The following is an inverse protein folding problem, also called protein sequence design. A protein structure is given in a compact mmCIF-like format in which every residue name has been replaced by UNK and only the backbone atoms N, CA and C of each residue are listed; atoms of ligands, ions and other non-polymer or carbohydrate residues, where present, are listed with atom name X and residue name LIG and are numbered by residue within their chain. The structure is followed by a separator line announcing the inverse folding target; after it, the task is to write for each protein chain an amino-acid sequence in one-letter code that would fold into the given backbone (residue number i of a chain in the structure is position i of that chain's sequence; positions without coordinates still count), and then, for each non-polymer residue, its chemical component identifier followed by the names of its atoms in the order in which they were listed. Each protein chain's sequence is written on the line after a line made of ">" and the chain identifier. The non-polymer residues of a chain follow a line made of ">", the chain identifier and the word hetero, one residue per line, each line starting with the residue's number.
data_IF_826610702916
#
_entry.id   IF_826610702916
#
_cell.length_a   1.000
_cell.length_b   1.000
_cell.length_c   1.000
_cell.angle_alpha   90.00
_cell.angle_beta   90.00
_cell.angle_gamma   90.00
#
_symmetry.space_group_name_H-M   'P 1'
#
loop_
_entity.id
_entity.type
_entity.pdbx_description
1 polymer ?
#
# COMPACT_ATOMS: atom_id res chain seq x y z
N UNK A 1 15.92 -27.07 12.08
CA UNK A 1 16.23 -25.78 11.52
C UNK A 1 14.79 -26.99 10.67
N UNK A 2 14.13 -26.48 10.01
CA UNK A 2 12.47 -27.36 9.29
C UNK A 2 12.62 -27.02 7.88
N UNK A 3 12.22 -28.07 7.56
CA UNK A 3 12.30 -27.74 6.12
C UNK A 3 11.33 -28.94 5.53
N UNK A 4 10.21 -28.37 4.39
CA UNK A 4 10.58 -27.24 3.53
C UNK A 4 10.09 -25.91 3.99
N UNK A 5 11.25 -24.98 4.21
CA UNK A 5 10.72 -23.66 4.17
C UNK A 5 9.72 -23.48 3.24
N UNK A 6 8.98 -22.61 4.00
CA UNK A 6 7.78 -21.49 3.28
C UNK A 6 8.33 -20.43 2.98
N UNK A 7 7.87 -19.69 1.88
CA UNK A 7 8.42 -18.62 0.81
C UNK A 7 7.29 -17.79 0.82
N UNK A 8 7.28 -16.41 0.36
CA UNK A 8 6.17 -16.18 -0.06
C UNK A 8 7.02 -15.47 -1.69
N UNK A 9 5.90 -14.50 -2.47
CA UNK A 9 6.54 -13.72 -4.04
C UNK A 9 6.04 -12.42 -3.49
N UNK A 10 6.97 -11.63 -4.10
CA UNK A 10 7.74 -10.18 -4.24
C UNK A 10 5.84 -9.22 -4.68
N UNK A 11 5.04 -10.80 -5.44
CA UNK A 11 3.80 -9.96 -5.78
C UNK A 11 2.46 -10.58 -5.17
N UNK A 12 2.47 -11.15 -4.00
CA UNK A 12 1.49 -10.87 -3.24
C UNK A 12 1.18 -10.01 -2.43
N UNK A 13 -0.31 -10.24 -2.11
CA UNK A 13 -1.12 -9.53 -1.40
C UNK A 13 -0.72 -9.61 0.04
N UNK A 14 -1.09 -8.46 0.74
CA UNK A 14 -1.29 -8.56 2.15
C UNK A 14 -2.07 -9.67 2.44
N UNK A 15 -3.17 -9.57 2.30
CA UNK A 15 -4.07 -10.83 3.19
C UNK A 15 -3.78 -12.00 2.38
N UNK A 16 -3.07 -12.43 1.01
CA UNK A 16 -2.34 -13.41 1.22
C UNK A 16 -1.31 -14.03 1.88
N UNK A 17 -0.93 -13.21 1.96
CA UNK A 17 0.44 -13.44 2.74
C UNK A 17 0.19 -13.62 4.42
N UNK A 18 -0.58 -12.90 4.92
CA UNK A 18 -1.16 -12.83 6.11
C UNK A 18 -2.06 -14.45 6.43
N UNK A 19 -2.93 -15.05 5.19
CA UNK A 19 -3.45 -16.02 5.41
C UNK A 19 -2.10 -17.23 5.66
N UNK A 20 -1.31 -17.44 5.25
CA UNK A 20 -0.18 -18.42 5.06
C UNK A 20 0.50 -18.29 6.04
N UNK A 21 0.87 -17.13 6.47
CA UNK A 21 1.60 -17.07 8.22
C UNK A 21 0.54 -17.56 9.24
N UNK A 22 -0.52 -17.42 9.23
CA UNK A 22 -1.40 -17.42 10.29
C UNK A 22 -1.54 -19.50 9.89
N UNK A 23 -1.68 -19.86 8.68
CA UNK A 23 -2.03 -21.36 8.37
C UNK A 23 -1.20 -21.87 8.94
N UNK A 24 -0.07 -21.58 8.62
CA UNK A 24 1.53 -22.31 8.91
C UNK A 24 2.10 -21.93 10.08
N UNK A 25 1.46 -20.97 11.13
CA UNK A 25 1.63 -20.27 12.78
C UNK A 25 3.24 -19.74 11.83
N UNK A 26 3.38 -19.32 10.80
CA UNK A 26 4.92 -18.89 11.21
C UNK A 26 4.49 -17.20 11.70
N UNK A 27 5.99 -16.80 12.20
CA UNK A 27 6.04 -15.50 12.23
C UNK A 27 6.83 -14.80 11.48
N UNK A 28 7.51 -15.37 10.43
CA UNK A 28 8.15 -14.62 9.52
C UNK A 28 8.54 -15.94 8.09
N UNK A 29 7.86 -15.06 7.11
CA UNK A 29 8.31 -15.57 5.81
C UNK A 29 9.39 -14.64 4.92
N UNK A 30 10.39 -15.47 4.61
CA UNK A 30 11.52 -14.88 3.37
C UNK A 30 10.10 -15.11 1.92
N UNK A 31 10.98 -13.81 1.35
CA UNK A 31 10.13 -13.38 0.10
C UNK A 31 11.49 -13.83 -0.98
N UNK A 32 11.13 -14.71 -2.08
CA UNK A 32 11.69 -14.98 -3.51
C UNK A 32 11.15 -14.57 -4.60
N UNK A 33 12.32 -14.22 -5.24
CA UNK A 33 11.63 -13.78 -6.84
C UNK A 33 11.82 -15.35 -7.34
N UNK A 34 11.20 -15.10 -8.86
CA UNK A 34 11.39 -16.11 -10.18
C UNK A 34 12.29 -16.51 -9.95
N UNK A 35 13.41 -16.56 -9.54
CA UNK A 35 14.60 -17.56 -9.86
C UNK A 35 14.90 -18.14 -8.30
N UNK A 36 13.97 -17.83 -7.29
CA UNK A 36 14.43 -18.20 -6.03
C UNK A 36 15.51 -17.29 -5.41
N UNK A 37 16.22 -16.28 -5.28
CA UNK A 37 17.10 -15.77 -4.37
C UNK A 37 16.27 -14.93 -3.99
N UNK A 38 16.68 -14.77 -2.56
CA UNK A 38 16.33 -14.32 -1.58
C UNK A 38 16.11 -12.86 -1.55
N UNK A 39 14.77 -12.34 -2.12
CA UNK A 39 14.59 -10.68 -2.06
C UNK A 39 14.38 -9.94 -0.86
N UNK A 40 13.77 -10.72 0.34
CA UNK A 40 13.42 -9.83 1.79
C UNK A 40 13.02 -10.67 2.55
N UNK A 41 12.28 -10.09 4.11
CA UNK A 41 11.61 -11.17 5.05
C UNK A 41 10.47 -10.10 5.09
N UNK A 42 9.17 -10.74 5.68
CA UNK A 42 8.00 -10.36 5.52
C UNK A 42 8.03 -11.00 7.56
N UNK A 43 7.53 -9.76 8.37
CA UNK A 43 7.19 -10.75 9.81
C UNK A 43 6.11 -10.18 9.60
N UNK A 44 4.64 -11.01 11.05
CA UNK A 44 3.49 -10.74 11.29
C UNK A 44 3.15 -8.86 11.27
N UNK A 45 4.45 -8.52 12.56
CA UNK A 45 4.37 -7.51 12.61
C UNK A 45 4.48 -5.97 11.23
N UNK A 46 4.89 -6.83 10.25
CA UNK A 46 4.80 -5.91 9.35
C UNK A 46 3.80 -5.59 8.68
N UNK A 47 2.89 -6.99 8.90
CA UNK A 47 0.86 -6.37 8.25
C UNK A 47 -0.20 -6.36 9.00
N UNK A 48 0.77 -5.70 9.88
CA UNK A 48 -0.20 -4.43 10.98
C UNK A 48 0.35 -3.14 10.30
N UNK A 49 1.73 -3.18 9.92
CA UNK A 49 2.19 -1.43 9.80
C UNK A 49 0.83 -1.07 8.84
N UNK A 50 0.11 -1.16 7.61
CA UNK A 50 -0.77 -0.71 6.67
C UNK A 50 -1.86 0.31 7.89
N UNK A 51 -2.13 -1.03 9.19
CA UNK A 51 -3.06 -0.81 9.41
C UNK A 51 -2.64 0.10 10.84
N UNK A 52 -1.51 0.45 10.96
CA UNK A 52 -1.02 1.46 12.53
C UNK A 52 -0.52 2.52 11.92
N UNK A 53 -0.56 3.26 10.40
CA UNK A 53 -0.63 4.33 10.14
C UNK A 53 -1.26 5.63 10.64
N UNK A 54 -1.02 6.23 11.69
CA UNK A 54 -1.88 7.37 11.98
C UNK A 54 -2.92 7.85 10.74
N UNK A 55 -3.63 8.47 10.80
CA UNK A 55 -4.52 8.91 9.83
C UNK A 55 -4.07 10.36 9.46
N UNK A 56 -3.11 11.21 10.11
CA UNK A 56 -2.77 12.24 10.09
C UNK A 56 -1.29 12.20 9.03
N UNK A 57 -0.59 11.18 9.39
CA UNK A 57 0.42 10.47 8.32
C UNK A 57 -0.17 10.25 6.50
N UNK A 58 -1.42 9.66 6.67
CA UNK A 58 -2.45 8.57 5.71
C UNK A 58 -2.96 10.24 4.81
N UNK A 59 -3.27 11.12 5.94
CA UNK A 59 -3.83 12.49 5.32
C UNK A 59 -2.44 13.50 4.74
N UNK A 60 -1.44 13.68 5.29
CA UNK A 60 -0.35 14.19 4.31
C UNK A 60 -0.03 13.54 3.23
N UNK A 61 0.45 12.00 3.65
CA UNK A 61 0.59 11.62 1.56
C UNK A 61 -0.71 12.17 0.96
N UNK A 62 -1.73 11.52 1.45
CA UNK A 62 -2.74 12.43 0.17
C UNK A 62 -2.75 13.62 -0.72
N UNK A 63 -2.22 14.58 0.50
CA UNK A 63 -2.41 15.67 0.05
C UNK A 63 -1.17 16.27 -0.49
N UNK A 64 0.03 15.67 -0.33
CA UNK A 64 1.51 16.05 -1.14
C UNK A 64 1.29 15.32 -2.26
N UNK A 65 0.96 13.69 -2.52
CA UNK A 65 1.63 13.11 -3.47
C UNK A 65 -0.06 12.85 -4.67
N UNK A 66 -0.82 13.10 -3.83
CA UNK A 66 -2.77 13.41 -4.94
C UNK A 66 -3.12 14.41 -5.40
N UNK A 67 -3.56 15.29 -3.99
CA UNK A 67 -3.60 16.62 -4.54
C UNK A 67 -3.03 17.39 -5.18
N UNK A 68 -1.64 17.84 -5.05
CA UNK A 68 -0.54 18.57 -5.27
C UNK A 68 -0.08 18.39 -6.09
N UNK A 69 0.73 16.91 -6.28
CA UNK A 69 1.21 16.14 -7.02
C UNK A 69 0.17 15.63 -8.48
N UNK A 70 -0.77 14.59 -8.06
CA UNK A 70 -0.51 13.74 -9.45
C UNK A 70 -2.14 14.64 -10.04
N UNK A 71 -2.99 14.83 -9.10
CA UNK A 71 -4.33 15.76 -9.42
C UNK A 71 -4.40 17.34 -9.71
N UNK A 72 -2.99 18.26 -9.31
CA UNK A 72 -2.81 18.89 -9.43
C UNK A 72 -3.90 20.14 -8.67
N UNK A 73 -4.64 19.42 -7.75
CA UNK A 73 -5.76 20.38 -7.13
C UNK A 73 -5.26 21.21 -6.10
N UNK A 74 -5.83 22.18 -6.09
CA UNK A 74 -5.57 23.38 -4.91
C UNK A 74 -6.36 22.70 -3.56
N UNK A 75 -5.36 22.32 -2.27
CA UNK A 75 -6.20 22.02 -1.49
C UNK A 75 -7.46 22.47 -0.69
N UNK A 76 -8.08 23.53 -0.98
CA UNK A 76 -9.09 23.79 -1.04
C UNK A 76 -10.39 23.50 -1.78
N UNK A 77 -10.08 22.95 -3.06
CA UNK A 77 -11.00 22.19 -3.85
C UNK A 77 -11.33 20.87 -3.32
N UNK A 78 -11.06 19.83 -2.85
CA UNK A 78 -11.11 18.30 -2.66
C UNK A 78 -10.88 18.85 -1.06
N UNK A 79 -12.16 18.54 0.32
CA UNK A 79 -11.37 18.16 1.37
C UNK A 79 -11.12 16.66 1.81
N UNK A 80 -9.91 16.08 2.28
CA UNK A 80 -9.46 14.87 2.86
C UNK A 80 -9.96 14.74 4.23
N UNK A 81 -10.64 13.65 4.28
CA UNK A 81 -10.79 13.17 5.50
C UNK A 81 -10.38 11.75 5.48
N UNK A 82 -9.79 10.98 6.66
CA UNK A 82 -9.35 9.84 7.16
C UNK A 82 -9.81 9.53 8.37
N UNK A 83 -10.22 8.32 8.12
CA UNK A 83 -10.46 7.80 9.62
C UNK A 83 -10.43 6.25 9.25
N UNK A 84 -9.62 5.56 10.38
CA UNK A 84 -9.27 4.09 10.75
C UNK A 84 -8.40 4.36 9.11
N UNK A 85 -7.90 4.86 8.61
CA UNK A 85 -6.47 4.18 7.22
C UNK A 85 -7.86 4.48 6.25
N UNK A 86 -8.61 4.79 6.32
CA UNK A 86 -10.18 4.89 4.82
C UNK A 86 -9.90 6.67 4.29
N UNK A 87 -9.80 6.83 3.19
CA UNK A 87 -9.95 7.98 2.71
C UNK A 87 -10.67 8.41 2.46
N UNK A 88 -11.40 9.30 3.14
CA UNK A 88 -12.64 10.08 1.94
C UNK A 88 -12.38 11.34 1.49
N UNK A 89 -12.59 11.32 0.03
CA UNK A 89 -12.24 12.69 -0.44
C UNK A 89 -13.79 13.23 -1.00
N UNK A 90 -14.26 14.67 -0.82
CA UNK A 90 -15.23 15.43 -0.47
C UNK A 90 -15.01 16.86 -1.19
N UNK A 91 -15.79 16.79 -2.32
CA UNK A 91 -15.66 18.66 -3.30
C UNK A 91 -15.68 18.96 -4.88
N UNK A 92 -15.47 19.32 -5.23
CA UNK A 92 -15.84 19.97 -6.28
C UNK A 92 -14.42 20.45 -7.46
N UNK A 93 -13.89 19.21 -7.99
CA UNK A 93 -12.64 19.81 -9.17
C UNK A 93 -12.88 19.56 -10.17
N UNK A 94 -13.10 20.47 -10.91
CA UNK A 94 -13.15 20.85 -12.54
C UNK A 94 -11.62 20.54 -12.68
N UNK A 95 -11.69 19.33 -13.01
CA UNK A 95 -10.59 18.13 -13.76
C UNK A 95 -10.42 18.55 -15.70
N UNK A 96 -9.87 19.50 -15.80
CA UNK A 96 -9.47 19.63 -16.86
C UNK A 96 -8.88 18.62 -17.32
N UNK A 97 -9.22 17.59 -18.08
CA UNK A 97 -8.47 16.46 -18.70
C UNK A 97 -8.17 17.00 -20.21
N UNK A 98 -7.13 17.61 -19.99
CA UNK A 98 -5.84 17.84 -20.93
C UNK A 98 -5.31 16.96 -20.72
N UNK A 99 -5.34 15.72 -21.72
CA UNK A 99 -3.74 14.61 -22.17
C UNK A 99 -3.60 13.67 -21.72
N UNK A 100 -4.77 12.67 -21.62
CA UNK A 100 -4.36 10.90 -21.38
C UNK A 100 -3.98 10.76 -22.82
N UNK A 101 -3.42 11.33 -23.67
CA UNK A 101 -2.49 10.95 -25.39
C UNK A 101 -1.41 11.81 -25.35
N UNK A 102 -0.06 10.92 -25.37
CA UNK A 102 1.04 10.81 -25.19
C UNK A 102 2.38 10.66 -24.47
N UNK A 103 2.37 8.97 -24.64
CA UNK A 103 3.23 8.67 -25.73
C UNK A 103 3.28 7.34 -25.60
N UNK A 104 2.75 6.61 -26.97
CA UNK A 104 3.43 5.58 -27.07
C UNK A 104 4.77 5.75 -27.94
#
# INVERSE_FOLDING_TARGET
>A
MTSPVVTARPDWGLVETARVMHHGRLKHLPVVDGDGRLTGVVSRSDLLRPLLRDDEEIRREIVDDVLLGSLRLPAYAVRVAVAGGVVTLTGTAAVLIERAVQEV
#
